data_IF_454557247521
#
_entry.id   IF_454557247521
#
_cell.length_a   1.000
_cell.length_b   1.000
_cell.length_c   1.000
_cell.angle_alpha   90.00
_cell.angle_beta   90.00
_cell.angle_gamma   90.00
#
_symmetry.space_group_name_H-M   'P 1'
#
loop_
_entity.id
_entity.type
_entity.pdbx_description
1 polymer ?
#
# COMPACT_ATOMS: atom_id res chain seq x y z
N UNK A 1 22.31 11.01 -41.08
CA UNK A 1 21.38 11.64 -40.19
C UNK A 1 19.66 11.59 -40.69
N UNK A 2 19.29 10.48 -39.86
CA UNK A 2 17.94 10.24 -40.17
C UNK A 2 16.71 11.01 -39.48
N UNK A 3 16.48 11.92 -40.22
CA UNK A 3 14.96 12.94 -39.49
C UNK A 3 13.96 11.52 -39.16
N UNK A 4 13.95 11.36 -37.48
CA UNK A 4 12.30 10.63 -37.00
C UNK A 4 11.15 11.06 -37.72
N UNK A 5 10.37 10.35 -38.25
CA UNK A 5 8.75 11.20 -38.24
C UNK A 5 8.26 11.36 -37.29
N UNK A 6 7.45 12.51 -37.12
CA UNK A 6 6.85 12.73 -35.94
C UNK A 6 5.87 11.67 -35.91
N UNK A 7 5.60 11.60 -34.70
CA UNK A 7 4.43 10.38 -34.36
C UNK A 7 2.93 10.79 -34.53
N UNK A 8 2.17 10.03 -35.53
CA UNK A 8 0.93 10.12 -35.87
C UNK A 8 0.18 10.54 -34.75
N UNK A 9 -1.05 11.67 -34.58
CA UNK A 9 -0.96 12.23 -33.49
C UNK A 9 -2.50 11.40 -33.39
N UNK A 10 -2.75 10.95 -31.57
CA UNK A 10 -3.38 9.96 -31.01
C UNK A 10 -4.62 10.58 -31.13
N UNK A 11 -5.46 11.44 -31.43
CA UNK A 11 -6.39 12.16 -32.49
C UNK A 11 -7.59 11.07 -32.79
N UNK A 12 -7.13 10.21 -33.05
CA UNK A 12 -7.97 9.13 -34.44
C UNK A 12 -8.31 7.98 -33.50
N UNK A 13 -8.76 7.50 -32.28
CA UNK A 13 -8.83 6.89 -31.76
C UNK A 13 -10.84 6.70 -31.12
N UNK A 14 -11.14 7.96 -30.88
CA UNK A 14 -11.96 8.81 -30.16
C UNK A 14 -13.29 9.26 -31.35
N UNK A 15 -13.83 8.15 -31.59
CA UNK A 15 -14.98 8.50 -32.34
C UNK A 15 -16.06 9.05 -32.27
N UNK A 16 -15.74 10.00 -32.31
CA UNK A 16 -16.86 11.38 -32.05
C UNK A 16 -18.89 10.78 -32.19
N UNK A 17 -19.02 10.06 -30.85
CA UNK A 17 -20.98 9.60 -31.52
C UNK A 17 -21.33 10.68 -29.94
N UNK A 18 -22.21 11.78 -30.78
CA UNK A 18 -22.89 12.37 -30.17
C UNK A 18 -22.56 13.33 -29.41
N UNK A 19 -21.54 13.77 -29.03
CA UNK A 19 -20.81 15.31 -28.84
C UNK A 19 -19.61 15.50 -27.58
N UNK A 20 -20.16 14.19 -26.84
CA UNK A 20 -19.03 14.13 -25.23
C UNK A 20 -18.79 12.84 -25.41
N UNK A 21 -17.25 13.25 -24.39
CA UNK A 21 -16.43 11.88 -23.96
C UNK A 21 -16.64 11.53 -23.22
N UNK A 22 -16.55 10.01 -23.06
CA UNK A 22 -16.98 8.82 -21.54
C UNK A 22 -15.74 8.51 -21.34
N UNK A 23 -15.76 8.47 -19.64
CA UNK A 23 -14.34 7.68 -19.30
C UNK A 23 -14.24 6.28 -18.77
N UNK A 24 -13.32 5.56 -18.46
CA UNK A 24 -13.46 4.53 -18.83
C UNK A 24 -14.35 3.42 -17.92
N UNK A 25 -15.49 4.52 -17.11
CA UNK A 25 -16.13 3.59 -16.19
C UNK A 25 -17.84 4.15 -17.17
N UNK A 26 -17.58 4.58 -18.25
CA UNK A 26 -18.73 4.73 -19.39
C UNK A 26 -19.39 6.61 -18.20
N UNK A 27 -19.12 7.44 -17.82
CA UNK A 27 -19.99 8.32 -17.87
C UNK A 27 -19.59 9.45 -18.43
N UNK A 28 -20.48 10.56 -18.54
CA UNK A 28 -20.10 11.24 -19.39
C UNK A 28 -19.38 12.33 -18.57
N UNK A 29 -18.33 13.11 -19.51
CA UNK A 29 -17.34 13.74 -18.89
C UNK A 29 -17.67 14.99 -19.83
N UNK A 30 -17.85 16.43 -19.07
CA UNK A 30 -17.96 18.30 -19.99
C UNK A 30 -17.22 18.45 -20.33
N UNK A 31 -16.95 18.82 -22.01
CA UNK A 31 -16.08 19.33 -23.07
C UNK A 31 -15.44 20.31 -21.87
N UNK A 32 -16.08 21.17 -21.25
CA UNK A 32 -15.42 22.23 -20.80
C UNK A 32 -14.42 21.86 -19.48
N UNK A 33 -14.59 20.47 -19.26
CA UNK A 33 -13.38 20.02 -18.50
C UNK A 33 -12.00 19.12 -19.09
N UNK A 34 -12.07 19.54 -20.19
CA UNK A 34 -10.85 18.88 -21.27
C UNK A 34 -10.53 19.98 -22.28
N UNK A 35 -10.13 21.11 -21.32
CA UNK A 35 -9.67 22.36 -21.93
C UNK A 35 -7.48 21.98 -21.90
N UNK A 36 -7.21 22.86 -22.56
CA UNK A 36 -5.71 22.55 -22.54
C UNK A 36 -4.90 21.58 -22.28
N UNK A 37 -5.38 20.75 -23.20
CA UNK A 37 -4.96 19.29 -23.89
C UNK A 37 -5.10 18.54 -22.96
N UNK A 38 -6.30 18.32 -21.96
CA UNK A 38 -6.58 17.30 -20.81
C UNK A 38 -6.97 16.34 -21.42
N UNK A 39 -6.93 15.19 -21.62
CA UNK A 39 -6.99 13.97 -21.80
C UNK A 39 -8.24 13.39 -20.42
N UNK A 40 -9.17 12.49 -21.39
CA UNK A 40 -10.05 11.31 -20.44
C UNK A 40 -9.28 10.50 -19.87
N UNK A 41 -8.73 10.16 -18.38
CA UNK A 41 -7.95 9.01 -18.33
C UNK A 41 -9.20 7.83 -17.95
N UNK A 42 -8.25 6.84 -18.94
CA UNK A 42 -8.32 5.49 -19.51
C UNK A 42 -8.48 4.28 -18.69
N UNK A 43 -8.25 4.40 -17.51
CA UNK A 43 -7.75 3.77 -16.10
C UNK A 43 -6.30 3.34 -16.61
N UNK A 44 -6.10 2.59 -15.27
CA UNK A 44 -4.37 2.46 -15.04
C UNK A 44 -3.56 1.70 -15.76
N UNK A 45 -4.63 0.49 -16.79
CA UNK A 45 -4.16 -0.49 -17.44
C UNK A 45 -4.42 -0.12 -18.95
N UNK A 46 -4.72 0.91 -19.27
CA UNK A 46 -4.50 1.71 -20.66
C UNK A 46 -3.38 2.47 -21.04
N UNK A 47 -2.62 1.80 -21.44
CA UNK A 47 -1.16 2.56 -22.08
C UNK A 47 -0.67 2.17 -23.80
N UNK A 48 0.03 3.49 -24.15
CA UNK A 48 0.10 2.96 -25.58
C UNK A 48 -1.33 3.15 -26.38
N UNK A 49 -2.46 3.56 -26.16
CA UNK A 49 -3.45 3.60 -26.80
C UNK A 49 -4.47 1.72 -27.14
N UNK A 50 -3.64 1.62 -26.17
CA UNK A 50 -4.68 -0.32 -25.61
C UNK A 50 -4.78 -0.31 -24.50
N UNK A 51 -5.70 -1.71 -23.69
CA UNK A 51 -5.83 -2.06 -22.82
C UNK A 51 -4.89 -3.10 -22.56
N UNK A 52 -3.78 -3.35 -21.66
CA UNK A 52 -2.96 -4.23 -21.19
C UNK A 52 -4.08 -4.81 -20.14
N UNK A 53 -3.87 -6.44 -20.67
CA UNK A 53 -4.82 -7.67 -19.71
C UNK A 53 -3.69 -7.55 -18.89
N UNK A 54 -4.12 -7.82 -17.60
CA UNK A 54 -3.23 -8.30 -16.52
C UNK A 54 -3.89 -9.48 -16.20
N UNK A 55 -2.81 -9.97 -15.83
CA UNK A 55 -2.48 -11.77 -15.34
C UNK A 55 -3.48 -11.43 -14.48
N UNK A 56 -3.88 -12.76 -14.09
CA UNK A 56 -4.92 -13.43 -12.77
C UNK A 56 -3.95 -13.40 -11.83
N UNK A 57 -3.99 -12.61 -10.10
CA UNK A 57 -3.38 -13.21 -9.56
C UNK A 57 -2.76 -14.20 -9.19
N UNK A 58 -1.75 -14.96 -8.82
CA UNK A 58 -1.62 -16.18 -8.52
C UNK A 58 -2.71 -16.72 -7.34
N UNK A 59 -3.33 -18.10 -7.45
CA UNK A 59 -3.99 -18.28 -6.71
C UNK A 59 -3.70 -18.51 -5.52
N UNK A 60 -3.97 -18.18 -4.16
CA UNK A 60 -4.01 -18.56 -2.84
C UNK A 60 -3.18 -19.90 -2.84
N UNK A 61 -2.43 -20.80 -2.42
CA UNK A 61 -2.42 -22.34 -1.81
C UNK A 61 -3.27 -22.42 -0.70
N UNK A 62 -4.20 -23.20 -1.86
CA UNK A 62 -5.95 -24.10 -0.98
C UNK A 62 -4.42 -25.07 0.19
N UNK A 63 -5.32 -24.56 1.76
CA UNK A 63 -5.15 -25.23 2.56
C UNK A 63 -5.90 -26.39 2.96
N UNK A 64 -5.49 -27.76 2.81
CA UNK A 64 -6.12 -29.01 3.18
C UNK A 64 -6.84 -29.09 4.25
N UNK A 65 -7.62 -29.83 4.16
CA UNK A 65 -8.47 -30.10 5.19
C UNK A 65 -7.97 -30.45 6.68
N UNK A 66 -6.62 -30.91 6.28
CA UNK A 66 -5.87 -31.27 7.35
C UNK A 66 -4.88 -30.57 8.27
N UNK A 67 -4.54 -29.54 7.61
CA UNK A 67 -3.59 -28.49 7.22
C UNK A 67 -4.05 -27.30 8.56
N UNK A 68 -3.68 -26.89 9.55
CA UNK A 68 -4.19 -25.70 9.80
C UNK A 68 -2.92 -24.50 9.81
N UNK A 69 -3.78 -23.32 9.67
CA UNK A 69 -2.98 -22.34 9.77
C UNK A 69 -2.60 -21.42 11.52
N UNK A 70 -3.63 -21.91 12.57
CA UNK A 70 -3.04 -21.51 13.45
C UNK A 70 -1.87 -21.64 14.21
N UNK A 71 -1.70 -20.99 14.68
CA UNK A 71 -0.34 -20.44 15.47
C UNK A 71 -0.89 -20.88 16.84
N UNK A 72 0.18 -21.15 17.70
CA UNK A 72 0.04 -21.00 19.51
C UNK A 72 0.38 -19.32 19.79
N UNK A 73 1.17 -19.09 18.78
CA UNK A 73 1.58 -17.80 19.79
C UNK A 73 1.96 -16.68 18.58
N UNK A 74 2.09 -15.28 18.82
CA UNK A 74 2.75 -14.74 17.78
C UNK A 74 3.67 -14.78 17.61
N UNK A 75 4.89 -14.90 18.25
CA UNK A 75 6.24 -15.53 18.34
C UNK A 75 6.06 -16.81 17.03
N UNK A 76 5.34 -18.10 17.40
CA UNK A 76 5.33 -18.91 16.47
C UNK A 76 4.91 -18.35 15.09
N UNK A 77 3.94 -17.80 15.16
CA UNK A 77 3.18 -17.03 13.70
C UNK A 77 4.36 -15.83 12.68
N UNK A 78 5.42 -14.82 14.01
CA UNK A 78 6.58 -14.55 13.11
C UNK A 78 8.01 -15.13 12.61
N UNK A 79 8.07 -16.07 13.15
CA UNK A 79 8.91 -17.29 13.05
C UNK A 79 8.50 -17.89 11.94
N UNK A 80 7.39 -18.33 11.28
CA UNK A 80 6.77 -18.95 10.45
C UNK A 80 6.72 -18.18 9.38
N UNK A 81 6.59 -16.99 9.48
CA UNK A 81 6.85 -15.85 8.07
C UNK A 81 8.03 -15.42 8.12
N UNK A 82 9.39 -15.89 8.96
CA UNK A 82 10.26 -15.70 8.13
C UNK A 82 11.12 -14.34 8.69
N UNK A 83 10.88 -13.77 9.93
CA UNK A 83 10.48 -12.55 10.58
C UNK A 83 11.88 -12.44 11.12
N UNK A 84 12.87 -11.43 10.81
CA UNK A 84 14.07 -11.29 10.71
C UNK A 84 14.62 -9.52 10.69
N UNK A 85 15.71 -9.29 10.67
CA UNK A 85 16.20 -7.48 11.16
C UNK A 85 16.26 -7.03 9.77
N UNK A 86 15.65 -6.03 9.90
CA UNK A 86 15.12 -4.84 8.64
C UNK A 86 14.36 -5.49 7.67
N UNK A 87 13.57 -5.88 8.23
CA UNK A 87 11.99 -6.14 7.81
C UNK A 87 11.15 -5.38 7.63
N UNK A 88 10.47 -4.69 7.06
CA UNK A 88 8.67 -3.88 7.13
C UNK A 88 8.02 -5.48 7.40
N UNK A 89 7.70 -4.81 8.65
CA UNK A 89 6.23 -5.09 8.94
C UNK A 89 4.87 -4.75 8.70
N UNK A 90 4.10 -5.32 7.83
CA UNK A 90 2.76 -4.03 7.68
C UNK A 90 1.42 -4.55 8.47
N UNK A 91 1.00 -3.45 8.82
CA UNK A 91 -0.15 -3.85 9.90
C UNK A 91 -1.70 -3.07 8.70
N UNK A 92 -2.83 -3.69 8.86
CA UNK A 92 -4.56 -2.52 8.84
C UNK A 92 -4.99 -2.45 10.02
N UNK A 93 -4.64 -1.29 10.61
CA UNK A 93 -5.37 -0.77 11.18
C UNK A 93 -6.97 -0.52 11.33
N UNK A 94 -8.04 -1.09 12.21
CA UNK A 94 -9.33 -0.95 11.55
C UNK A 94 -10.01 -0.22 13.14
N UNK A 95 -9.66 -0.24 14.22
CA UNK A 95 -10.27 0.38 15.55
C UNK A 95 -8.83 1.50 15.65
N UNK A 96 -9.44 2.46 15.91
CA UNK A 96 -8.71 3.74 16.39
C UNK A 96 -8.36 3.60 17.95
N UNK A 97 -8.91 2.98 18.71
CA UNK A 97 -8.33 2.92 20.17
C UNK A 97 -8.57 1.80 20.56
N UNK A 98 -8.40 0.62 19.70
CA UNK A 98 -8.37 -0.75 20.19
C UNK A 98 -7.73 -1.60 20.02
N UNK A 99 -7.27 -1.02 18.63
CA UNK A 99 -6.42 -2.13 17.94
C UNK A 99 -4.92 -2.36 18.48
N UNK A 100 -4.74 -3.07 19.17
CA UNK A 100 -3.74 -3.45 20.06
C UNK A 100 -2.51 -4.59 19.41
N UNK A 101 -2.91 -5.29 18.09
CA UNK A 101 -2.18 -6.07 17.34
C UNK A 101 -1.04 -5.49 16.85
N UNK A 102 -1.11 -4.37 16.25
CA UNK A 102 0.60 -4.33 16.35
C UNK A 102 1.00 -3.94 17.04
N UNK A 103 0.85 -3.16 18.68
CA UNK A 103 1.94 -3.50 19.60
C UNK A 103 2.10 -4.93 20.28
N UNK A 104 0.80 -5.48 20.16
CA UNK A 104 1.74 -7.07 20.49
C UNK A 104 3.03 -7.29 19.71
N UNK A 105 2.51 -7.64 18.23
CA UNK A 105 3.36 -7.91 17.05
C UNK A 105 5.06 -7.48 17.95
N UNK A 106 4.96 -5.78 18.00
CA UNK A 106 5.85 -5.47 18.06
C UNK A 106 6.48 -5.65 19.12
N UNK A 107 6.16 -6.24 20.59
CA UNK A 107 6.38 -6.13 21.37
C UNK A 107 7.22 -7.92 21.29
N UNK A 108 6.69 -8.93 20.91
CA UNK A 108 7.15 -9.68 20.27
C UNK A 108 8.64 -10.18 19.36
N UNK A 109 8.23 -8.92 18.30
CA UNK A 109 9.63 -8.83 17.35
C UNK A 109 10.52 -8.38 18.16
N UNK A 110 10.72 -7.26 19.13
CA UNK A 110 11.65 -6.50 19.29
C UNK A 110 11.92 -7.25 20.72
N UNK A 111 10.91 -7.39 21.95
CA UNK A 111 11.64 -7.95 23.44
C UNK A 111 11.99 -9.11 23.52
N UNK A 112 10.71 -10.28 22.41
CA UNK A 112 11.26 -11.67 23.14
C UNK A 112 12.40 -12.02 21.57
N UNK A 113 12.19 -11.40 20.27
CA UNK A 113 13.29 -11.82 19.27
C UNK A 113 14.17 -11.26 18.70
N UNK A 114 14.45 -10.16 19.83
CA UNK A 114 15.57 -9.10 19.82
C UNK A 114 16.23 -8.25 18.12
N UNK A 115 14.43 -8.60 17.59
CA UNK A 115 14.98 -8.13 16.20
C UNK A 115 15.45 -6.15 16.25
N UNK A 116 15.60 -5.96 15.23
CA UNK A 116 16.20 -4.54 14.87
C UNK A 116 16.31 -4.60 13.36
N UNK A 117 16.52 -2.76 13.40
CA UNK A 117 16.06 -2.22 11.94
C UNK A 117 14.57 -2.69 11.56
N UNK A 118 13.92 -2.18 12.31
CA UNK A 118 12.45 -2.66 11.79
C UNK A 118 11.98 -1.99 11.00
N UNK A 119 11.51 -1.76 9.75
CA UNK A 119 10.61 -0.52 9.24
C UNK A 119 8.63 -1.33 9.63
N UNK A 120 7.89 0.28 10.59
CA UNK A 120 6.55 -0.30 10.61
C UNK A 120 5.65 0.06 9.52
N UNK A 121 4.99 -0.40 8.87
CA UNK A 121 3.98 0.09 7.76
C UNK A 121 2.54 -0.09 8.53
N UNK A 122 1.70 1.00 8.52
CA UNK A 122 0.38 0.78 9.39
C UNK A 122 -0.54 1.88 8.04
N UNK A 123 -1.85 1.69 8.33
CA UNK A 123 -2.63 2.57 7.47
C UNK A 123 -2.76 3.72 8.78
N UNK A 124 -2.96 3.45 9.85
CA UNK A 124 -3.07 4.93 11.15
C UNK A 124 -1.88 4.32 12.40
N UNK A 125 -1.88 5.25 12.81
CA UNK A 125 -1.18 4.96 14.37
C UNK A 125 -1.43 5.96 15.58
N UNK A 126 -1.52 5.66 16.48
CA UNK A 126 -2.03 6.06 17.53
C UNK A 126 -2.03 5.88 18.76
N UNK A 127 -2.17 5.93 20.11
CA UNK A 127 -1.94 5.91 21.49
C UNK A 127 -2.34 4.37 21.89
N UNK A 128 -2.68 3.68 21.18
CA UNK A 128 -2.73 1.90 21.39
C UNK A 128 -1.69 1.40 20.38
N UNK A 129 -0.68 2.07 19.53
CA UNK A 129 0.53 2.11 19.47
C UNK A 129 1.21 2.33 19.82
N UNK A 130 1.43 3.46 21.13
CA UNK A 130 2.68 4.30 21.61
C UNK A 130 3.68 3.56 21.84
N UNK A 131 4.11 2.32 22.04
CA UNK A 131 4.78 1.51 22.70
C UNK A 131 5.72 1.15 21.20
N UNK A 132 5.31 1.23 20.36
CA UNK A 132 6.25 1.46 19.22
C UNK A 132 7.16 2.91 18.88
N UNK A 133 6.67 4.07 20.09
CA UNK A 133 7.60 5.19 20.01
C UNK A 133 8.97 4.78 20.44
N UNK A 134 8.41 4.20 21.26
CA UNK A 134 9.77 3.79 22.72
C UNK A 134 10.66 2.60 21.84
N UNK A 135 10.39 1.88 20.68
CA UNK A 135 11.50 1.07 19.78
C UNK A 135 12.02 2.09 18.95
N UNK A 136 11.20 3.04 18.34
CA UNK A 136 11.82 4.13 17.53
C UNK A 136 12.99 4.79 17.82
N UNK A 137 12.52 5.17 19.97
CA UNK A 137 13.42 6.18 20.62
C UNK A 137 14.67 5.35 20.95
N UNK A 138 14.37 3.94 20.98
CA UNK A 138 15.84 3.09 21.32
C UNK A 138 16.62 2.46 20.18
N UNK A 139 15.86 3.26 18.77
CA UNK A 139 16.65 2.97 17.24
C UNK A 139 16.18 1.42 17.11
N UNK A 140 15.61 0.49 17.26
CA UNK A 140 14.76 -0.42 16.98
C UNK A 140 13.61 -0.66 16.07
N UNK A 141 13.00 0.42 15.57
CA UNK A 141 12.42 0.66 14.84
C UNK A 141 12.94 1.96 14.33
N UNK A 142 13.35 1.75 12.64
CA UNK A 142 14.33 2.67 11.78
C UNK A 142 13.18 3.52 10.81
N UNK A 143 12.09 3.06 11.08
CA UNK A 143 10.96 3.72 10.13
C UNK A 143 9.85 3.15 9.73
N UNK A 144 9.08 4.22 9.45
CA UNK A 144 7.68 4.08 9.84
C UNK A 144 6.68 4.81 8.20
N UNK A 145 5.77 4.00 7.86
CA UNK A 145 5.16 4.53 6.94
C UNK A 145 3.40 4.09 6.79
N UNK A 146 2.95 5.38 7.18
CA UNK A 146 1.20 5.65 7.67
C UNK A 146 0.85 6.82 6.82
N UNK A 147 -0.17 6.55 6.58
CA UNK A 147 -1.32 7.79 6.33
C UNK A 147 -1.70 8.57 7.05
N UNK A 148 -1.46 8.10 8.77
CA UNK A 148 -1.55 9.31 10.11
C UNK A 148 -1.09 8.85 11.03
N UNK A 149 -0.95 9.64 12.12
CA UNK A 149 -0.49 9.63 13.29
C UNK A 149 -0.90 10.54 14.53
N UNK A 150 -0.83 10.09 15.51
CA UNK A 150 -1.64 11.35 16.43
C UNK A 150 -0.75 10.27 17.89
N UNK A 151 -1.44 11.09 18.96
CA UNK A 151 -0.45 10.72 20.35
C UNK A 151 1.22 10.44 20.27
N UNK A 152 1.67 10.32 21.27
CA UNK A 152 3.20 10.29 21.57
C UNK A 152 3.62 9.73 20.42
N UNK A 153 3.36 8.33 19.76
CA UNK A 153 3.75 8.03 18.59
C UNK A 153 4.66 9.12 17.51
N UNK A 154 3.18 10.24 17.59
CA UNK A 154 3.24 11.03 16.63
C UNK A 154 3.60 11.94 16.62
N UNK A 155 3.95 12.93 18.01
CA UNK A 155 5.40 13.46 18.45
C UNK A 155 6.70 13.11 17.95
N UNK A 156 7.38 11.70 18.18
CA UNK A 156 7.60 11.09 18.20
C UNK A 156 8.64 11.24 16.70
N UNK A 157 7.61 10.37 15.58
CA UNK A 157 7.62 10.80 14.39
C UNK A 157 8.06 12.35 13.58
N UNK A 158 7.42 12.59 14.56
CA UNK A 158 7.28 14.76 14.18
C UNK A 158 8.39 14.93 14.59
N UNK A 159 9.16 14.46 15.54
CA UNK A 159 10.72 15.02 16.01
C UNK A 159 11.83 14.43 15.41
N UNK A 160 11.91 13.58 14.39
CA UNK A 160 12.92 13.16 13.42
C UNK A 160 13.70 12.05 13.92
#
# INVERSE_FOLDING_TARGET
>A
MRLRKPAASITAIYKKGDGKMKNAVNREIPDELLVNGKEVYQGKYYMDGKYIKKDSPKSCRKVKPEESKICQSIREACEKCGAHDGMTFSFHTELRDGDYVASMVARVLVEEMGLKDITVASTSLGTAQDVIADYIEQGKVIGVQTSGVRGRIGEVISAG
#
